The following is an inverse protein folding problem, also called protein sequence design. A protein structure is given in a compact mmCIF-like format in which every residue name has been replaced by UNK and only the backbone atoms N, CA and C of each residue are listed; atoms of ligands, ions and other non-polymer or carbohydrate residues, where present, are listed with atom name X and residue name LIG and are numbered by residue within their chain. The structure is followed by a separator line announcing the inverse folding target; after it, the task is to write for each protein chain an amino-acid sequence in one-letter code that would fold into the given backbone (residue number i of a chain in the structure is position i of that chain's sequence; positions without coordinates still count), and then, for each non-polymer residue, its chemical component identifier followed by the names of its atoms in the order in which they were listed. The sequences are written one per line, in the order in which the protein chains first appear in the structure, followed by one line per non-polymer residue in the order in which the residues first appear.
data_IF_618530512340
#
_entry.id   IF_618530512340
#
_cell.length_a   1.000
_cell.length_b   1.000
_cell.length_c   1.000
_cell.angle_alpha   90.00
_cell.angle_beta   90.00
_cell.angle_gamma   90.00
#
_symmetry.space_group_name_H-M   'P 1'
#
loop_
_entity.id
_entity.type
_entity.pdbx_description
1 polymer ?
#
# COMPACT_ATOMS: atom_id res chain seq x y z
N UNK A 1 18.79 24.19 5.07
CA UNK A 1 18.48 23.06 5.07
C UNK A 1 19.39 22.00 5.71
N UNK A 2 19.43 20.72 5.78
CA UNK A 2 20.21 19.91 5.78
C UNK A 2 20.56 19.41 4.43
N UNK A 3 21.73 19.16 3.74
CA UNK A 3 21.86 18.72 2.25
C UNK A 3 21.57 17.62 1.58
N UNK A 4 20.62 17.60 0.36
CA UNK A 4 19.55 15.93 0.31
C UNK A 4 20.70 15.33 0.11
N UNK A 5 20.30 13.81 0.91
CA UNK A 5 21.01 12.55 0.79
C UNK A 5 21.85 12.61 -0.76
N UNK A 6 23.07 12.26 -1.24
CA UNK A 6 23.19 12.20 -2.11
C UNK A 6 24.14 11.15 -2.12
N UNK A 7 24.49 10.03 -3.17
CA UNK A 7 25.46 9.06 -3.06
C UNK A 7 27.10 9.87 -2.95
N UNK A 8 28.16 9.81 -2.13
CA UNK A 8 29.11 10.48 -2.32
C UNK A 8 30.45 9.07 -2.70
N UNK A 9 31.15 9.75 -3.76
CA UNK A 9 32.07 8.87 -4.84
C UNK A 9 33.25 9.59 -4.64
N UNK A 10 33.61 10.83 -3.97
CA UNK A 10 34.83 11.74 -4.12
C UNK A 10 35.61 10.82 -3.93
N UNK A 11 36.87 10.83 -4.37
CA UNK A 11 38.87 10.36 -3.63
C UNK A 11 39.39 11.63 -3.92
N UNK A 12 40.42 11.73 -2.82
CA UNK A 12 40.36 11.31 -2.09
C UNK A 12 39.32 11.56 -0.99
N UNK A 13 39.04 11.40 0.32
CA UNK A 13 38.24 11.81 0.92
C UNK A 13 38.28 13.24 1.99
N UNK A 14 37.17 14.06 1.85
CA UNK A 14 37.78 15.33 2.73
C UNK A 14 37.50 15.34 3.89
N UNK A 15 37.58 16.27 4.90
CA UNK A 15 36.90 16.63 5.65
C UNK A 15 36.04 18.10 5.87
N UNK A 16 35.30 18.69 6.21
CA UNK A 16 34.17 19.94 6.23
C UNK A 16 35.32 20.37 7.60
N UNK A 17 35.54 19.38 8.82
CA UNK A 17 36.38 19.94 9.64
C UNK A 17 37.63 18.93 10.04
N UNK A 18 38.66 19.74 10.68
CA UNK A 18 39.53 18.76 11.02
C UNK A 18 40.47 19.73 11.90
N UNK A 19 40.58 19.75 13.07
CA UNK A 19 41.11 20.77 14.01
C UNK A 19 42.50 20.09 14.32
N UNK A 20 43.73 20.31 14.54
CA UNK A 20 44.79 20.18 14.88
C UNK A 20 44.82 20.20 16.13
N UNK A 21 45.07 18.89 16.71
CA UNK A 21 45.28 18.39 18.18
C UNK A 21 45.13 19.67 19.46
N UNK A 22 44.17 19.33 20.29
CA UNK A 22 44.30 19.78 21.56
C UNK A 22 44.34 18.76 22.41
N UNK A 23 44.95 19.24 23.41
CA UNK A 23 45.58 17.99 25.04
C UNK A 23 45.45 16.62 24.38
N UNK A 24 45.69 16.04 22.87
CA UNK A 24 45.35 14.51 22.73
C UNK A 24 44.39 14.19 22.12
N UNK A 25 43.43 14.71 21.97
CA UNK A 25 42.14 14.96 21.05
C UNK A 25 41.71 15.51 20.20
N UNK A 26 41.93 14.85 18.69
CA UNK A 26 41.49 15.15 17.75
C UNK A 26 40.19 15.21 17.06
N UNK A 27 39.27 16.15 16.29
CA UNK A 27 37.85 15.94 15.82
C UNK A 27 37.88 16.61 14.58
N UNK A 28 37.34 15.45 13.99
CA UNK A 28 36.95 15.59 12.35
C UNK A 28 35.59 14.98 12.25
N UNK A 29 35.19 16.49 11.36
CA UNK A 29 34.15 16.05 10.64
C UNK A 29 34.13 15.92 9.04
N UNK A 30 33.78 14.80 9.23
CA UNK A 30 33.99 14.08 7.21
C UNK A 30 33.23 14.37 6.14
N UNK A 31 33.67 14.79 5.31
CA UNK A 31 32.33 15.67 4.03
C UNK A 31 31.27 14.16 3.83
N UNK A 32 31.75 12.97 4.22
CA UNK A 32 31.14 11.63 3.87
C UNK A 32 30.74 11.20 5.33
N UNK A 33 29.98 10.21 5.18
CA UNK A 33 29.26 9.32 6.29
C UNK A 33 28.83 7.85 5.83
N UNK A 34 28.66 6.74 6.37
CA UNK A 34 27.79 6.20 6.25
C UNK A 34 27.23 5.91 7.37
N UNK A 35 26.12 5.28 7.06
CA UNK A 35 24.74 5.28 8.02
C UNK A 35 24.51 4.12 8.68
N UNK A 36 23.75 3.99 9.82
CA UNK A 36 23.26 2.73 10.28
C UNK A 36 22.74 1.51 9.37
N UNK A 37 22.44 1.50 8.45
CA UNK A 37 22.26 0.84 7.33
C UNK A 37 22.90 0.39 6.09
N UNK A 38 24.23 0.86 6.29
CA UNK A 38 25.10 0.81 5.10
C UNK A 38 25.54 1.54 4.40
N UNK A 39 24.59 2.97 4.34
CA UNK A 39 24.95 3.64 3.08
C UNK A 39 25.38 4.87 3.30
N UNK A 40 26.53 5.13 2.11
CA UNK A 40 27.56 6.25 1.91
C UNK A 40 26.83 7.22 1.58
N UNK A 41 26.69 8.44 2.03
CA UNK A 41 26.41 9.83 1.05
C UNK A 41 27.27 10.79 2.37
N UNK A 42 26.36 11.78 1.78
CA UNK A 42 27.36 13.63 2.29
C UNK A 42 26.59 13.36 3.78
N UNK A 43 27.98 14.53 4.41
CA UNK A 43 27.44 14.91 5.87
C UNK A 43 27.82 15.88 5.56
N UNK A 44 26.85 17.23 5.90
CA UNK A 44 25.49 16.61 6.88
C UNK A 44 24.36 16.23 5.66
N UNK A 45 23.63 15.42 5.81
CA UNK A 45 22.29 14.42 4.83
C UNK A 45 21.55 14.53 6.00
N UNK A 46 20.02 14.89 4.45
CA UNK A 46 18.35 14.93 4.69
C UNK A 46 18.24 13.56 4.19
N UNK A 47 17.57 12.13 4.34
CA UNK A 47 17.08 11.30 4.09
C UNK A 47 15.75 11.38 4.14
N UNK A 48 15.13 12.13 2.79
CA UNK A 48 13.69 11.79 2.92
C UNK A 48 13.02 10.34 3.12
N UNK A 49 13.40 9.32 2.96
CA UNK A 49 13.05 8.04 3.06
C UNK A 49 12.42 7.54 4.42
N UNK A 50 13.43 8.00 5.45
CA UNK A 50 13.27 8.15 6.94
C UNK A 50 12.91 9.18 7.82
N UNK A 51 12.78 10.38 7.00
CA UNK A 51 12.53 11.39 7.51
C UNK A 51 13.25 11.91 8.43
N UNK A 52 14.59 11.73 7.74
CA UNK A 52 15.56 12.28 9.46
C UNK A 52 16.85 12.39 8.56
N UNK A 53 17.90 13.58 9.51
CA UNK A 53 19.10 14.44 9.10
C UNK A 53 19.99 13.71 9.51
N UNK A 54 21.29 13.64 9.16
CA UNK A 54 22.01 12.73 9.84
C UNK A 54 23.37 14.03 9.99
N UNK A 55 24.42 13.82 11.20
CA UNK A 55 25.39 14.42 11.47
C UNK A 55 26.20 13.48 11.89
N UNK A 56 27.90 13.50 11.52
CA UNK A 56 29.04 12.71 11.59
C UNK A 56 29.86 13.33 12.80
N UNK A 57 30.73 12.97 13.62
CA UNK A 57 31.41 13.42 13.92
C UNK A 57 32.34 12.22 14.12
N UNK A 58 34.02 12.21 14.26
CA UNK A 58 35.29 11.24 14.69
C UNK A 58 35.63 12.25 16.37
N UNK A 59 36.48 11.51 16.61
CA UNK A 59 36.91 11.92 17.63
C UNK A 59 38.06 11.15 18.07
N UNK A 60 39.46 11.22 17.69
CA UNK A 60 40.57 10.39 17.92
C UNK A 60 41.67 10.85 19.18
N UNK A 61 41.70 10.05 19.60
CA UNK A 61 42.46 10.06 21.38
C UNK A 61 43.82 9.50 21.03
N UNK A 62 44.95 10.28 20.96
CA UNK A 62 46.46 9.83 20.32
C UNK A 62 46.91 8.94 21.52
N UNK A 63 48.23 8.14 21.20
CA UNK A 63 48.94 7.89 21.81
C UNK A 63 50.32 8.75 23.17
N UNK A 64 50.57 9.37 22.20
CA UNK A 64 51.80 10.42 22.16
C UNK A 64 52.10 11.06 23.63
N UNK A 65 50.96 11.36 24.22
CA UNK A 65 50.52 12.44 25.74
C UNK A 65 50.61 11.59 26.52
N UNK A 66 51.48 12.27 27.58
CA UNK A 66 51.77 11.68 29.09
C UNK A 66 50.57 11.82 29.80
N UNK A 67 49.53 11.94 29.21
CA UNK A 67 48.22 12.58 30.16
C UNK A 67 46.78 11.81 29.85
N UNK A 68 46.31 11.06 31.18
CA UNK A 68 45.70 10.17 30.67
C UNK A 68 44.12 11.37 30.33
N UNK A 69 44.37 11.66 28.69
CA UNK A 69 43.33 12.53 28.39
C UNK A 69 41.94 11.36 27.72
N UNK A 70 41.30 10.70 28.83
CA UNK A 70 40.49 9.70 28.22
C UNK A 70 38.72 11.11 28.67
N UNK A 71 38.22 10.70 27.23
CA UNK A 71 36.80 11.32 27.08
C UNK A 71 36.01 11.24 28.19
N UNK A 72 35.96 11.77 29.34
CA UNK A 72 34.74 11.56 29.79
C UNK A 72 32.86 12.21 29.21
N UNK A 73 32.48 13.10 28.78
CA UNK A 73 31.95 13.37 28.54
C UNK A 73 31.52 14.36 27.17
N UNK A 74 30.85 14.20 26.07
CA UNK A 74 31.37 15.02 24.98
C UNK A 74 30.14 15.98 24.54
N UNK A 75 30.06 17.06 24.63
CA UNK A 75 28.46 18.59 24.68
C UNK A 75 28.57 18.46 23.00
N UNK A 76 27.35 18.68 22.19
CA UNK A 76 27.47 18.47 20.78
C UNK A 76 25.69 19.94 21.19
N UNK A 77 26.23 21.08 20.63
CA UNK A 77 25.00 21.73 20.41
C UNK A 77 24.26 21.44 19.49
N UNK A 78 23.26 21.14 19.92
CA UNK A 78 21.60 20.97 18.87
C UNK A 78 20.42 22.20 19.10
N UNK A 79 19.98 22.46 18.38
CA UNK A 79 18.90 23.15 18.49
C UNK A 79 17.67 22.70 19.50
N UNK A 80 17.38 23.90 20.44
CA UNK A 80 16.55 23.84 21.57
C UNK A 80 15.59 23.15 21.48
N UNK A 81 14.50 23.26 20.25
CA UNK A 81 13.42 22.62 20.00
C UNK A 81 13.30 21.24 19.48
N UNK A 82 14.42 20.68 19.67
CA UNK A 82 14.48 19.60 19.16
C UNK A 82 14.67 18.28 20.91
N UNK A 83 13.09 17.40 20.46
CA UNK A 83 12.89 17.06 21.58
C UNK A 83 13.97 15.30 21.34
N UNK A 84 14.23 14.85 22.79
CA UNK A 84 14.78 13.60 22.95
C UNK A 84 14.40 12.60 22.60
N UNK A 85 13.18 12.31 22.25
CA UNK A 85 12.61 11.28 21.57
C UNK A 85 12.62 11.24 19.85
N UNK A 86 13.00 12.23 19.48
CA UNK A 86 13.10 12.72 17.73
C UNK A 86 15.03 12.44 17.77
N UNK A 87 15.57 11.91 18.51
CA UNK A 87 16.89 12.02 18.39
C UNK A 87 17.29 10.24 18.67
N UNK A 88 18.73 9.82 17.81
CA UNK A 88 18.99 8.75 17.89
C UNK A 88 20.52 9.07 18.09
N UNK A 89 21.23 8.58 18.97
CA UNK A 89 22.91 8.82 18.96
C UNK A 89 23.37 7.38 18.43
N UNK A 90 24.83 6.83 17.46
CA UNK A 90 24.67 5.58 17.32
C UNK A 90 26.45 6.54 17.23
N UNK A 91 27.11 5.14 17.65
CA UNK A 91 28.69 4.86 18.14
C UNK A 91 29.28 3.69 17.47
N UNK A 92 30.43 4.00 16.48
CA UNK A 92 31.40 3.09 16.22
C UNK A 92 33.03 3.28 16.62
N UNK A 93 33.48 2.11 16.84
CA UNK A 93 34.96 2.55 17.22
C UNK A 93 35.74 1.92 15.86
N UNK A 94 37.39 2.44 15.38
CA UNK A 94 37.70 2.10 14.37
C UNK A 94 37.96 0.81 14.23
N UNK A 95 37.70 0.43 13.08
CA UNK A 95 38.06 -1.15 12.83
C UNK A 95 36.61 -2.15 13.54
N UNK A 96 35.50 -1.65 14.24
CA UNK A 96 34.01 -2.45 13.70
C UNK A 96 33.32 -1.67 12.56
N UNK A 97 32.32 -2.39 12.46
CA UNK A 97 31.38 -2.12 10.94
C UNK A 97 30.10 -2.02 11.45
N UNK A 98 30.15 -1.76 12.87
CA UNK A 98 28.54 -1.85 13.19
C UNK A 98 28.51 -0.98 13.92
N UNK A 99 27.23 -0.12 13.71
CA UNK A 99 27.25 1.28 14.61
C UNK A 99 25.74 0.48 15.80
N UNK A 100 26.35 0.82 17.44
CA UNK A 100 25.86 0.92 18.41
C UNK A 100 24.83 2.13 18.82
N UNK A 101 23.93 2.18 19.34
CA UNK A 101 23.09 3.23 19.95
C UNK A 101 23.96 3.30 21.32
N UNK A 102 23.83 4.46 21.37
CA UNK A 102 23.82 5.19 22.56
C UNK A 102 23.12 6.10 23.42
N UNK A 103 23.30 5.75 24.73
CA UNK A 103 22.50 7.18 25.51
C UNK A 103 22.80 8.13 25.86
N UNK A 104 22.27 9.11 25.67
CA UNK A 104 22.34 10.88 25.66
C UNK A 104 21.35 11.29 26.67
N UNK A 105 21.68 12.53 27.12
CA UNK A 105 20.97 13.79 27.80
C UNK A 105 20.84 15.02 27.61
N UNK A 106 19.72 15.77 27.31
CA UNK A 106 19.51 16.81 26.65
C UNK A 106 19.70 18.09 27.88
N UNK A 107 20.65 19.17 27.52
CA UNK A 107 20.69 20.00 28.67
C UNK A 107 20.77 21.38 28.19
N UNK A 108 20.36 22.69 29.08
CA UNK A 108 20.36 23.89 28.82
C UNK A 108 21.75 24.56 29.39
N UNK A 109 21.89 24.31 30.84
CA UNK A 109 23.11 24.11 31.66
C UNK A 109 23.82 23.31 31.92
N UNK A 110 24.81 22.67 31.68
CA UNK A 110 25.86 21.68 32.23
C UNK A 110 26.95 22.25 33.41
N UNK A 111 27.24 21.53 34.38
CA UNK A 111 27.94 22.02 35.56
C UNK A 111 29.35 21.73 34.74
N UNK A 112 29.59 21.40 33.86
CA UNK A 112 31.07 21.09 33.11
C UNK A 112 30.83 22.18 31.70
N UNK A 113 30.13 21.96 30.86
CA UNK A 113 29.62 22.61 29.80
C UNK A 113 29.21 24.07 29.95
N UNK A 114 28.76 24.46 31.36
CA UNK A 114 28.23 25.44 31.21
C UNK A 114 26.53 25.85 30.64
N UNK A 115 26.35 26.91 30.18
CA UNK A 115 25.08 27.16 29.01
C UNK A 115 25.26 27.02 27.64
N UNK A 116 24.59 26.48 27.08
CA UNK A 116 24.35 26.14 25.90
C UNK A 116 24.89 27.66 24.76
N UNK A 117 24.96 27.55 23.92
CA UNK A 117 24.98 28.89 22.81
C UNK A 117 23.21 28.96 22.74
N UNK A 118 22.96 30.59 22.86
CA UNK A 118 21.90 31.29 22.16
C UNK A 118 21.09 30.31 21.18
N UNK A 119 19.72 29.62 21.62
CA UNK A 119 19.12 28.65 20.46
C UNK A 119 19.70 27.27 20.47
N UNK A 120 20.31 27.15 21.27
CA UNK A 120 20.70 25.23 21.25
C UNK A 120 20.46 24.40 22.92
N UNK A 121 20.63 23.74 23.01
CA UNK A 121 20.74 23.14 24.44
C UNK A 121 21.93 21.98 23.74
N UNK A 122 22.85 21.27 25.12
CA UNK A 122 23.64 20.64 24.92
C UNK A 122 22.99 18.76 25.02
N UNK A 123 23.40 18.13 23.60
CA UNK A 123 23.34 17.00 23.58
C UNK A 123 24.41 16.36 24.34
N UNK A 124 24.65 15.82 25.39
CA UNK A 124 25.52 15.44 26.34
C UNK A 124 25.58 13.73 25.79
N UNK A 125 26.40 12.98 25.92
CA UNK A 125 27.18 12.00 25.45
C UNK A 125 28.42 11.25 26.85
N UNK A 126 27.89 10.52 27.75
CA UNK A 126 28.35 10.14 29.01
C UNK A 126 29.34 9.02 28.64
N UNK A 127 30.57 9.36 28.42
CA UNK A 127 31.48 8.09 28.17
C UNK A 127 32.20 7.65 29.22
N UNK A 128 32.26 8.11 30.39
CA UNK A 128 33.17 7.39 31.34
C UNK A 128 34.15 6.70 31.42
N UNK A 129 34.91 7.52 30.60
CA UNK A 129 36.45 6.85 30.24
C UNK A 129 36.41 5.55 29.36
N UNK A 130 35.19 4.97 28.95
CA UNK A 130 35.54 3.79 27.67
C UNK A 130 36.15 3.87 27.14
N UNK A 131 36.94 4.54 26.75
CA UNK A 131 38.35 4.93 25.96
C UNK A 131 39.68 5.34 26.33
N UNK A 132 40.85 4.33 25.77
CA UNK A 132 42.25 5.08 26.23
C UNK A 132 42.97 5.52 25.04
N UNK A 133 44.19 5.62 25.08
CA UNK A 133 44.65 6.18 24.33
C UNK A 133 44.71 5.23 22.63
N UNK A 134 44.76 6.14 21.51
CA UNK A 134 45.06 5.60 20.06
C UNK A 134 43.41 4.76 19.48
N UNK A 135 42.31 5.17 20.18
CA UNK A 135 41.37 4.90 19.81
C UNK A 135 40.83 5.50 19.38
N UNK A 136 39.81 5.51 18.07
CA UNK A 136 39.17 6.40 17.24
C UNK A 136 37.47 6.16 17.06
N UNK A 137 36.77 6.98 17.51
CA UNK A 137 35.22 7.02 17.73
C UNK A 137 34.55 7.75 16.78
N UNK A 138 33.62 7.11 16.35
CA UNK A 138 32.53 8.05 14.96
C UNK A 138 31.31 7.95 16.15
N UNK A 139 30.72 9.01 16.17
CA UNK A 139 29.28 9.49 16.46
C UNK A 139 28.28 9.87 15.47
N UNK A 140 27.61 9.22 15.07
CA UNK A 140 26.32 9.82 14.25
C UNK A 140 25.01 10.27 14.88
N UNK A 141 24.51 10.76 14.78
CA UNK A 141 23.64 11.81 15.23
C UNK A 141 22.76 11.73 14.29
N UNK A 142 21.19 10.83 14.31
CA UNK A 142 20.11 10.62 13.75
C UNK A 142 19.18 11.47 14.51
N UNK A 143 18.59 12.61 13.60
CA UNK A 143 17.85 13.12 14.15
C UNK A 143 16.35 13.27 12.88
N UNK A 144 14.86 12.88 13.59
CA UNK A 144 13.93 12.97 12.94
C UNK A 144 13.67 14.39 12.63
N UNK A 145 13.43 14.55 10.94
CA UNK A 145 12.81 15.89 10.77
C UNK A 145 14.20 16.60 9.96
N UNK A 146 14.25 17.57 8.91
CA UNK A 146 15.02 18.07 8.06
C UNK A 146 16.12 19.41 8.54
N UNK A 147 16.95 19.47 9.47
CA UNK A 147 17.45 20.36 10.20
C UNK A 147 18.19 21.19 9.60
N UNK A 148 18.21 22.50 9.71
CA UNK A 148 19.62 23.47 8.76
C UNK A 148 21.18 23.08 9.56
N UNK A 149 21.91 23.26 8.65
CA UNK A 149 23.40 23.15 9.65
C UNK A 149 23.80 24.28 9.55
N UNK A 150 24.89 24.71 11.05
CA UNK A 150 24.94 25.81 10.93
C UNK A 150 26.68 25.57 11.87
N UNK A 151 28.05 26.29 11.74
CA UNK A 151 28.93 26.47 12.51
C UNK A 151 28.69 26.50 14.09
N UNK A 152 29.01 25.46 15.10
CA UNK A 152 28.88 25.92 16.55
C UNK A 152 30.44 24.93 16.97
N UNK A 153 30.95 25.57 18.16
CA UNK A 153 31.67 24.95 18.73
C UNK A 153 31.33 23.51 19.55
N UNK A 154 32.03 22.39 19.63
CA UNK A 154 31.51 21.52 20.25
C UNK A 154 32.67 21.60 21.36
N UNK A 155 32.48 21.16 22.69
CA UNK A 155 33.23 20.41 24.07
C UNK A 155 33.18 19.75 24.32
N UNK A 156 34.91 19.14 25.23
CA UNK A 156 34.31 17.84 25.19
C UNK A 156 35.42 17.95 26.93
N UNK A 157 34.54 17.16 27.85
CA UNK A 157 34.92 16.84 29.12
C UNK A 157 36.12 16.11 29.39
N UNK A 158 37.46 16.21 29.62
CA UNK A 158 38.07 15.05 29.41
C UNK A 158 38.84 14.88 31.56
N UNK A 159 39.82 14.20 31.67
CA UNK A 159 39.70 13.58 32.79
C UNK A 159 40.58 15.11 33.76
N UNK A 160 41.34 15.89 32.78
CA UNK A 160 41.89 17.62 33.44
C UNK A 160 41.38 18.70 33.80
N UNK A 161 40.45 18.71 32.14
CA UNK A 161 40.27 20.26 31.61
C UNK A 161 38.70 19.81 30.65
N UNK A 162 38.11 21.05 30.23
CA UNK A 162 37.25 21.17 28.91
C UNK A 162 37.80 21.50 28.16
N UNK A 163 37.75 20.96 27.07
CA UNK A 163 38.67 21.44 25.72
C UNK A 163 37.58 22.30 24.88
N UNK A 164 37.53 23.21 24.29
CA UNK A 164 36.74 23.44 23.28
C UNK A 164 37.15 23.62 21.88
N UNK A 165 36.06 23.11 21.12
CA UNK A 165 36.37 23.21 19.57
C UNK A 165 36.09 24.64 18.63
N UNK A 166 36.73 25.17 18.97
CA UNK A 166 35.83 26.64 18.00
C UNK A 166 35.89 27.07 16.93
N UNK A 167 36.88 26.28 15.99
CA UNK A 167 36.56 26.90 14.87
C UNK A 167 35.42 26.79 14.19
N UNK A 168 35.14 27.97 13.26
CA UNK A 168 33.47 28.29 12.63
C UNK A 168 33.13 27.71 11.40
N UNK A 169 33.68 25.77 11.54
CA UNK A 169 33.28 25.33 10.54
C UNK A 169 33.01 23.59 11.00
N UNK A 170 32.46 23.33 12.20
CA UNK A 170 31.84 22.18 12.73
C UNK A 170 30.28 22.64 12.61
N UNK A 171 29.87 21.79 11.68
CA UNK A 171 28.25 21.99 11.12
C UNK A 171 27.76 21.12 12.44
N UNK A 172 26.70 22.11 12.88
CA UNK A 172 25.85 21.24 14.13
C UNK A 172 24.54 21.64 13.53
N UNK A 173 23.35 20.57 14.17
CA UNK A 173 22.06 20.94 14.05
C UNK A 173 21.17 22.19 14.27
N UNK A 174 20.78 22.91 13.75
CA UNK A 174 20.52 24.51 14.27
C UNK A 174 18.76 24.47 13.97
N UNK A 175 18.41 25.37 14.73
CA UNK A 175 17.04 25.34 14.15
C UNK A 175 16.39 26.34 13.22
N UNK A 176 16.36 25.68 12.09
CA UNK A 176 15.28 26.55 11.14
C UNK A 176 14.24 27.28 11.75
N UNK A 177 14.21 27.90 11.10
CA UNK A 177 12.72 29.15 11.41
C UNK A 177 11.45 28.22 10.57
N UNK A 178 11.71 27.37 9.76
CA UNK A 178 10.73 27.35 8.86
C UNK A 178 9.62 25.94 9.11
N UNK A 179 8.45 25.85 8.78
CA UNK A 179 7.67 24.72 8.94
C UNK A 179 8.77 23.95 7.22
N UNK A 180 8.46 22.33 7.35
CA UNK A 180 8.09 21.77 6.02
C UNK A 180 7.38 21.10 5.69
N UNK A 181 6.40 20.52 4.87
CA UNK A 181 5.53 19.37 5.03
C UNK A 181 5.97 18.29 3.61
N UNK A 182 5.89 16.79 4.63
CA UNK A 182 6.02 15.97 3.78
C UNK A 182 3.98 15.42 3.81
N UNK A 183 4.01 14.77 2.81
CA UNK A 183 2.25 14.25 2.25
C UNK A 183 2.81 12.68 2.01
N UNK A 184 2.60 11.60 2.36
CA UNK A 184 2.29 10.13 1.84
C UNK A 184 0.76 10.07 1.88
N UNK A 185 0.39 9.44 0.57
CA UNK A 185 -1.13 8.99 -0.09
C UNK A 185 -0.89 7.56 -0.22
N UNK A 186 -1.89 6.78 0.06
CA UNK A 186 -2.21 5.31 0.04
C UNK A 186 -3.42 5.15 -0.19
N UNK A 187 -3.98 4.41 -1.36
CA UNK A 187 -5.14 3.86 -1.72
C UNK A 187 -5.53 2.21 -1.82
N UNK A 188 -6.28 1.95 -1.99
CA UNK A 188 -7.26 0.50 -2.08
C UNK A 188 -8.88 0.70 -2.13
N UNK A 189 -9.35 -0.37 -3.16
CA UNK A 189 -10.41 -0.71 -3.59
C UNK A 189 -10.80 -1.72 -2.62
N UNK A 190 -12.00 -1.84 -2.01
CA UNK A 190 -12.29 -3.13 -1.48
C UNK A 190 -13.65 -3.47 -2.15
N UNK A 191 -14.00 -5.02 -2.29
CA UNK A 191 -15.78 -5.23 -2.76
C UNK A 191 -16.06 -6.28 -1.77
N UNK A 192 -17.36 -5.71 -1.60
CA UNK A 192 -18.58 -6.17 -0.19
C UNK A 192 -19.82 -6.43 -1.16
N UNK A 193 -20.21 -7.64 -0.98
CA UNK A 193 -21.84 -7.83 -1.42
C UNK A 193 -21.78 -6.98 -2.71
N UNK A 194 -21.20 -7.11 -4.08
CA UNK A 194 -21.14 -6.75 -5.01
C UNK A 194 -21.04 -5.32 -5.26
N UNK A 195 -20.39 -4.27 -3.72
CA UNK A 195 -20.72 -2.81 -3.93
C UNK A 195 -19.33 -2.51 -3.87
N UNK A 196 -18.56 -1.55 -4.20
CA UNK A 196 -17.26 -0.89 -4.41
C UNK A 196 -16.97 0.42 -3.25
N UNK A 197 -16.34 -0.21 -2.34
CA UNK A 197 -15.41 1.14 -1.37
C UNK A 197 -14.24 1.64 -1.51
N UNK A 198 -13.67 2.35 -2.16
CA UNK A 198 -13.01 3.38 -2.12
C UNK A 198 -12.45 4.04 -0.65
N UNK A 199 -11.39 3.18 -0.15
CA UNK A 199 -10.54 3.74 1.20
C UNK A 199 -8.88 4.70 0.38
N UNK A 200 -8.78 5.70 1.20
CA UNK A 200 -8.01 6.75 1.20
C UNK A 200 -7.59 6.74 2.53
N UNK A 201 -6.26 6.58 2.82
CA UNK A 201 -5.19 7.52 3.74
C UNK A 201 -4.17 7.89 3.43
N UNK A 202 -4.18 9.24 3.82
CA UNK A 202 -3.23 10.24 3.73
C UNK A 202 -2.30 10.87 5.14
N UNK A 203 -1.16 10.37 4.95
CA UNK A 203 -0.30 11.35 6.34
C UNK A 203 0.55 12.40 5.65
N UNK A 204 -0.25 13.17 6.93
CA UNK A 204 0.79 14.50 6.68
C UNK A 204 1.67 14.87 7.48
N UNK A 205 2.79 15.36 7.96
CA UNK A 205 3.91 14.88 8.22
C UNK A 205 4.48 16.44 8.73
N UNK A 206 4.45 18.14 9.51
CA UNK A 206 5.48 18.44 9.77
C UNK A 206 7.25 17.79 10.19
N UNK A 207 8.14 17.61 8.50
CA UNK A 207 9.35 17.59 8.76
C UNK A 207 10.33 18.84 9.00
N UNK A 208 9.63 19.89 9.19
CA UNK A 208 10.22 21.34 9.66
C UNK A 208 10.49 21.21 10.93
N UNK A 209 10.88 22.17 11.54
CA UNK A 209 11.30 22.88 12.89
C UNK A 209 10.31 24.07 13.70
N UNK A 210 9.86 24.59 12.86
CA UNK A 210 8.72 25.49 12.99
C UNK A 210 7.37 25.04 12.65
N UNK A 211 6.62 25.43 13.74
CA UNK A 211 5.29 25.00 13.29
C UNK A 211 4.41 25.57 12.13
N UNK A 212 3.60 24.50 11.69
CA UNK A 212 2.76 25.06 10.30
C UNK A 212 1.87 25.17 11.00
N UNK A 213 1.46 26.99 10.59
CA UNK A 213 -0.32 27.31 10.60
C UNK A 213 -0.94 27.04 9.41
N UNK A 214 -2.37 27.39 10.11
CA UNK A 214 -3.17 27.47 8.40
C UNK A 214 -2.60 26.54 7.35
N UNK A 215 -2.98 25.63 7.89
CA UNK A 215 -2.47 23.99 6.75
C UNK A 215 -3.20 24.03 6.11
N UNK A 216 -3.49 23.67 4.57
CA UNK A 216 -4.58 24.17 3.50
C UNK A 216 -4.44 22.87 2.74
N UNK A 217 -5.45 21.70 3.17
CA UNK A 217 -5.56 20.50 2.58
C UNK A 217 -6.62 20.83 1.37
N UNK A 218 -6.29 20.00 0.59
CA UNK A 218 -6.57 20.08 -1.12
C UNK A 218 -6.71 18.60 -1.82
N UNK A 219 -7.59 17.97 -1.86
CA UNK A 219 -7.96 16.42 -2.48
C UNK A 219 -8.67 15.92 -3.48
N UNK A 220 -7.91 16.01 -4.94
CA UNK A 220 -8.80 16.11 -6.16
C UNK A 220 -8.71 14.18 -6.28
N UNK A 221 -10.04 13.73 -6.09
CA UNK A 221 -10.37 11.97 -6.25
C UNK A 221 -10.88 12.42 -8.06
N UNK A 222 -10.59 11.53 -8.93
CA UNK A 222 -11.24 11.73 -10.19
C UNK A 222 -12.02 10.04 -10.66
N UNK A 223 -13.25 10.41 -10.49
CA UNK A 223 -14.38 9.47 -10.49
C UNK A 223 -15.06 9.42 -11.73
N UNK A 224 -15.22 8.26 -12.19
CA UNK A 224 -15.93 8.17 -13.74
C UNK A 224 -17.45 8.75 -13.47
N UNK A 225 -17.61 9.76 -14.30
CA UNK A 225 -19.20 9.75 -14.26
C UNK A 225 -20.37 9.09 -14.59
N UNK A 226 -20.53 7.89 -14.50
CA UNK A 226 -20.70 6.58 -14.88
C UNK A 226 -21.05 6.34 -13.15
N UNK A 227 -20.52 6.81 -12.26
CA UNK A 227 -20.76 5.96 -10.77
C UNK A 227 -21.83 6.69 -10.19
N UNK A 228 -22.26 6.44 -9.28
CA UNK A 228 -23.12 6.75 -8.39
C UNK A 228 -22.80 6.42 -6.95
N UNK A 229 -22.19 7.27 -5.94
CA UNK A 229 -21.96 7.37 -4.92
C UNK A 229 -22.42 7.60 -4.33
N UNK A 230 -22.18 6.88 -2.76
CA UNK A 230 -22.81 6.71 -1.26
C UNK A 230 -22.72 8.11 -0.52
N UNK A 231 -22.91 7.64 0.90
CA UNK A 231 -22.45 8.82 1.54
C UNK A 231 -20.60 8.38 1.99
N UNK A 232 -20.11 9.81 1.90
CA UNK A 232 -18.63 9.56 1.68
C UNK A 232 -18.40 10.10 3.36
N UNK A 233 -17.21 9.34 4.41
CA UNK A 233 -17.16 9.00 5.27
C UNK A 233 -15.49 9.38 5.30
N UNK A 234 -15.29 10.29 6.67
CA UNK A 234 -14.26 11.06 6.78
C UNK A 234 -14.08 11.22 8.07
N UNK A 235 -12.77 11.04 8.94
CA UNK A 235 -12.77 11.28 9.90
C UNK A 235 -12.34 12.06 10.82
N UNK A 236 -12.18 13.17 9.43
CA UNK A 236 -11.18 15.03 10.41
C UNK A 236 -13.01 15.51 9.71
N UNK A 237 -13.02 16.28 10.81
CA UNK A 237 -14.68 17.04 10.88
C UNK A 237 -14.06 18.61 10.49
N UNK A 238 -12.71 19.23 10.43
CA UNK A 238 -12.49 20.39 9.65
C UNK A 238 -12.17 20.08 7.94
N UNK A 239 -12.53 19.15 7.46
CA UNK A 239 -12.74 18.88 6.15
C UNK A 239 -14.13 18.96 5.52
N UNK A 240 -14.24 19.41 4.75
CA UNK A 240 -15.76 20.03 3.80
C UNK A 240 -15.01 18.57 2.71
N UNK A 241 -16.67 18.17 1.99
CA UNK A 241 -16.51 17.72 0.65
C UNK A 241 -17.51 17.91 -0.84
N UNK A 242 -16.94 18.43 -1.18
CA UNK A 242 -17.99 19.40 -2.61
C UNK A 242 -17.40 17.89 -3.65
N UNK A 243 -18.70 17.93 -4.32
CA UNK A 243 -18.97 17.76 -5.53
C UNK A 243 -19.86 17.72 -6.94
N UNK A 244 -19.34 19.20 -6.38
CA UNK A 244 -20.35 19.95 -7.49
C UNK A 244 -19.64 20.07 -9.09
N UNK A 245 -18.17 19.36 -9.39
CA UNK A 245 -17.97 19.02 -10.79
C UNK A 245 -18.32 17.60 -11.07
N UNK A 246 -18.60 17.15 -11.91
CA UNK A 246 -18.83 16.12 -12.26
C UNK A 246 -17.95 15.57 -12.36
N UNK A 247 -17.54 14.14 -11.96
CA UNK A 247 -16.71 13.08 -12.35
C UNK A 247 -15.56 13.25 -11.14
N UNK A 248 -15.69 14.12 -10.71
CA UNK A 248 -14.66 14.43 -9.33
C UNK A 248 -15.25 14.48 -8.37
N UNK A 249 -14.56 14.15 -6.98
CA UNK A 249 -14.83 14.34 -5.52
C UNK A 249 -13.67 15.69 -5.15
N UNK A 250 -13.85 16.39 -4.63
CA UNK A 250 -12.98 17.32 -3.76
C UNK A 250 -12.95 17.34 -2.02
N UNK A 251 -12.38 17.09 -1.53
CA UNK A 251 -12.52 17.21 -0.17
C UNK A 251 -11.22 18.04 0.42
N UNK A 252 -11.61 19.29 0.81
CA UNK A 252 -10.96 20.23 1.16
C UNK A 252 -10.91 20.57 2.50
N UNK A 253 -9.93 21.49 3.41
CA UNK A 253 -10.17 22.61 4.70
C UNK A 253 -8.84 22.68 4.72
N UNK A 254 -8.93 23.22 6.37
CA UNK A 254 -7.69 23.54 7.40
C UNK A 254 -7.50 22.67 8.19
N UNK A 255 -6.50 22.55 8.69
CA UNK A 255 -5.40 22.54 9.87
C UNK A 255 -5.37 23.62 10.73
N UNK A 256 -5.17 23.75 12.09
CA UNK A 256 -4.94 24.97 12.36
C UNK A 256 -3.34 25.36 12.73
N UNK A 257 -2.77 24.22 13.10
CA UNK A 257 -1.20 24.24 14.12
C UNK A 257 -1.13 22.71 13.42
N UNK A 258 0.42 22.48 12.62
CA UNK A 258 1.07 21.26 13.10
C UNK A 258 2.74 21.17 13.84
N UNK A 259 2.28 20.95 14.65
CA UNK A 259 4.05 21.01 15.68
C UNK A 259 5.22 20.26 14.67
N UNK A 260 6.13 20.72 14.87
CA UNK A 260 7.49 19.93 14.39
C UNK A 260 7.27 18.41 14.92
N UNK A 261 7.39 17.46 13.98
CA UNK A 261 7.71 16.50 14.60
C UNK A 261 6.23 15.45 14.26
N UNK A 262 4.97 16.65 14.38
CA UNK A 262 3.69 15.90 14.36
C UNK A 262 3.26 15.35 13.50
N UNK A 263 2.16 13.82 12.99
CA UNK A 263 2.21 13.54 11.96
C UNK A 263 0.54 13.72 12.42
N UNK A 264 -0.75 14.34 11.36
CA UNK A 264 -2.02 14.50 11.01
C UNK A 264 -1.89 13.31 10.03
N UNK A 265 -2.64 12.53 10.17
CA UNK A 265 -3.56 11.00 9.57
C UNK A 265 -5.14 11.44 9.10
N UNK A 266 -5.61 11.64 7.66
CA UNK A 266 -6.66 11.61 7.55
C UNK A 266 -6.85 10.14 6.43
N UNK A 267 -8.22 9.78 7.07
CA UNK A 267 -8.63 8.95 6.71
C UNK A 267 -10.25 8.81 6.04
N UNK A 268 -10.48 8.92 4.92
CA UNK A 268 -11.48 8.68 4.04
C UNK A 268 -12.27 7.56 3.26
N UNK A 269 -13.25 6.72 2.53
CA UNK A 269 -14.03 6.21 2.29
C UNK A 269 -15.28 6.62 1.58
N UNK A 270 -15.18 6.11 0.23
CA UNK A 270 -16.22 6.62 -0.57
C UNK A 270 -17.00 5.33 -1.61
N UNK A 271 -18.32 5.61 -1.28
CA UNK A 271 -18.75 4.02 -1.09
C UNK A 271 -19.33 4.09 -2.68
N UNK A 272 -19.40 3.50 -3.47
CA UNK A 272 -19.88 3.49 -5.08
C UNK A 272 -21.19 2.17 -5.02
N UNK A 273 -22.21 3.13 -5.10
CA UNK A 273 -23.46 2.39 -4.89
C UNK A 273 -24.03 1.73 -6.35
N UNK A 274 -23.47 2.15 -7.18
CA UNK A 274 -24.36 1.96 -8.62
C UNK A 274 -23.54 2.20 -10.11
N UNK A 275 -22.42 0.98 -10.31
CA UNK A 275 -21.70 1.27 -11.64
C UNK A 275 -22.49 0.95 -13.33
N UNK A 276 -23.19 1.81 -14.08
CA UNK A 276 -24.01 1.53 -15.09
C UNK A 276 -23.13 0.57 -16.39
N UNK A 277 -21.71 1.10 -16.43
CA UNK A 277 -21.20 0.35 -17.63
C UNK A 277 -20.03 -0.66 -17.31
N UNK A 278 -19.77 -1.90 -18.25
CA UNK A 278 -18.68 -2.76 -17.69
C UNK A 278 -17.67 -2.32 -17.76
N UNK A 279 -16.57 -1.97 -17.28
CA UNK A 279 -15.14 -1.64 -18.27
C UNK A 279 -14.34 -1.92 -16.58
N UNK A 280 -12.70 -1.87 -17.14
CA UNK A 280 -11.91 -1.90 -15.36
C UNK A 280 -11.46 -0.05 -16.02
N UNK A 281 -12.12 0.00 -14.53
CA UNK A 281 -11.75 1.86 -13.77
C UNK A 281 -10.48 2.38 -13.16
N UNK A 282 -9.45 2.85 -13.53
CA UNK A 282 -8.56 3.70 -13.10
C UNK A 282 -8.72 4.80 -12.08
N UNK A 283 -9.29 4.74 -11.29
CA UNK A 283 -9.60 5.81 -9.87
C UNK A 283 -8.00 6.45 -9.36
N UNK A 284 -7.98 7.16 -10.16
CA UNK A 284 -6.83 8.75 -9.34
C UNK A 284 -6.84 9.28 -8.55
N UNK A 285 -6.09 9.75 -7.72
CA UNK A 285 -6.42 10.56 -6.60
C UNK A 285 -4.99 11.52 -6.94
N UNK A 286 -5.39 13.02 -6.39
CA UNK A 286 -3.88 14.06 -6.06
C UNK A 286 -4.48 14.77 -5.05
N UNK A 287 -3.50 14.51 -3.61
CA UNK A 287 -3.67 15.48 -2.97
C UNK A 287 -2.34 16.05 -2.98
N UNK A 288 -2.46 17.73 -2.67
CA UNK A 288 -2.35 18.66 -2.56
C UNK A 288 -2.22 19.49 -0.90
N UNK A 289 -1.36 19.38 -0.28
CA UNK A 289 -1.18 19.84 1.38
C UNK A 289 0.14 21.24 1.09
N UNK A 290 -0.69 22.62 1.64
CA UNK A 290 0.43 23.68 1.93
C UNK A 290 0.09 24.31 2.91
N UNK A 291 1.13 25.23 3.28
CA UNK A 291 1.32 25.92 4.43
C UNK A 291 2.19 27.13 3.82
N UNK A 292 2.05 28.23 5.35
CA UNK A 292 3.21 29.17 4.81
C UNK A 292 4.42 28.70 4.20
N UNK A 293 5.42 29.14 3.17
CA UNK A 293 6.59 28.69 2.34
C UNK A 293 6.92 26.89 2.19
N UNK A 294 5.92 26.72 2.15
CA UNK A 294 6.16 24.82 2.24
C UNK A 294 4.57 24.08 1.21
N UNK A 295 4.99 23.29 0.39
CA UNK A 295 3.41 22.42 -0.25
C UNK A 295 4.31 21.52 -0.32
N UNK A 296 3.40 20.17 -0.09
CA UNK A 296 3.87 18.65 -0.68
C UNK A 296 2.35 18.34 -1.48
N UNK A 297 2.81 17.14 -2.09
CA UNK A 297 1.65 16.51 -3.18
C UNK A 297 2.12 15.03 -3.12
N UNK A 298 1.21 14.32 -2.67
CA UNK A 298 1.60 12.80 -3.55
C UNK A 298 0.06 12.39 -3.84
N UNK A 299 0.26 11.53 -5.09
CA UNK A 299 -0.64 10.67 -5.81
C UNK A 299 -1.10 9.42 -5.70
N UNK A 300 -2.28 9.03 -5.37
CA UNK A 300 -2.28 6.82 -5.92
C UNK A 300 -3.37 6.94 -6.57
N UNK A 301 -3.14 5.71 -7.37
CA UNK A 301 -4.31 4.93 -7.79
C UNK A 301 -4.79 3.94 -7.65
N UNK A 302 -6.15 3.61 -7.94
CA UNK A 302 -6.88 1.84 -7.81
C UNK A 302 -7.77 1.78 -8.83
N UNK A 303 -7.83 0.65 -8.78
CA UNK A 303 -9.11 0.15 -10.12
C UNK A 303 -10.22 -0.62 -9.54
N UNK A 304 -11.43 -0.17 -10.05
CA UNK A 304 -12.35 -1.03 -9.90
C UNK A 304 -12.83 -2.21 -11.57
N UNK A 305 -13.21 -3.76 -11.29
CA UNK A 305 -13.30 -3.88 -12.42
C UNK A 305 -14.84 -4.27 -12.41
N UNK A 306 -15.27 -3.72 -13.43
CA UNK A 306 -17.05 -3.75 -13.17
C UNK A 306 -17.78 -5.01 -14.57
N UNK A 307 -18.10 -6.29 -14.26
CA UNK A 307 -18.40 -6.86 -15.11
C UNK A 307 -19.64 -6.96 -15.70
N UNK A 308 -20.09 -7.33 -16.82
CA UNK A 308 -20.96 -7.45 -17.21
C UNK A 308 -21.50 -9.14 -18.38
N UNK A 309 -22.05 -9.54 -17.89
CA UNK A 309 -22.45 -10.45 -18.85
C UNK A 309 -23.27 -10.83 -19.37
N UNK A 310 -23.75 -11.89 -20.51
CA UNK A 310 -24.90 -12.49 -21.45
C UNK A 310 -24.59 -14.06 -21.33
N UNK A 311 -25.40 -14.38 -21.72
CA UNK A 311 -26.02 -15.77 -21.34
C UNK A 311 -27.23 -16.11 -22.46
N UNK A 312 -26.96 -17.34 -22.94
CA UNK A 312 -27.81 -17.85 -24.03
C UNK A 312 -28.10 -19.13 -23.81
N UNK A 313 -29.34 -19.78 -23.94
CA UNK A 313 -29.37 -21.82 -23.88
C UNK A 313 -30.47 -21.93 -24.87
N UNK A 314 -29.43 -22.85 -25.59
CA UNK A 314 -30.33 -23.48 -26.84
C UNK A 314 -30.58 -24.65 -26.94
N UNK A 315 -30.63 -25.42 -27.39
CA UNK A 315 -31.09 -26.87 -27.64
C UNK A 315 -30.57 -27.28 -29.36
N UNK A 316 -30.06 -28.85 -29.40
CA UNK A 316 -29.73 -29.12 -30.93
C UNK A 316 -29.99 -30.40 -31.32
N UNK A 317 -31.04 -31.10 -31.53
CA UNK A 317 -30.71 -32.39 -32.40
C UNK A 317 -29.37 -32.66 -33.50
N UNK A 318 -28.76 -33.46 -32.84
CA UNK A 318 -27.39 -34.29 -33.58
C UNK A 318 -28.02 -35.15 -34.25
N UNK A 319 -28.17 -36.34 -33.90
CA UNK A 319 -29.10 -37.30 -34.99
C UNK A 319 -30.11 -37.83 -34.10
N UNK A 320 -31.09 -38.68 -35.41
CA UNK A 320 -32.40 -38.82 -34.64
C UNK A 320 -32.58 -39.10 -32.86
N UNK A 321 -31.79 -39.67 -32.36
CA UNK A 321 -31.59 -40.30 -30.84
C UNK A 321 -30.88 -39.62 -30.04
N UNK A 322 -30.16 -38.92 -30.96
CA UNK A 322 -28.74 -38.07 -30.26
C UNK A 322 -28.85 -36.48 -29.97
N UNK A 323 -29.50 -35.84 -28.44
CA UNK A 323 -30.04 -34.47 -28.64
C UNK A 323 -27.90 -33.54 -27.64
N UNK A 324 -28.61 -32.41 -27.38
CA UNK A 324 -27.37 -31.44 -27.10
C UNK A 324 -28.12 -30.33 -26.43
N UNK A 325 -27.73 -29.84 -24.85
CA UNK A 325 -28.02 -28.37 -24.42
C UNK A 325 -26.86 -28.08 -24.94
N UNK A 326 -26.98 -26.72 -25.20
CA UNK A 326 -25.98 -25.59 -24.83
C UNK A 326 -25.60 -24.51 -24.47
N UNK A 327 -24.96 -24.05 -23.41
CA UNK A 327 -25.12 -22.84 -22.43
C UNK A 327 -23.91 -22.43 -23.21
N UNK A 328 -23.95 -21.17 -23.73
CA UNK A 328 -23.16 -19.77 -24.20
C UNK A 328 -22.95 -18.83 -23.40
N UNK A 329 -22.05 -18.50 -22.80
CA UNK A 329 -22.05 -17.54 -21.92
C UNK A 329 -20.63 -16.64 -22.36
N UNK A 330 -21.04 -15.32 -22.34
CA UNK A 330 -19.89 -14.19 -23.26
C UNK A 330 -19.80 -12.89 -21.93
N UNK A 331 -18.57 -12.12 -21.93
CA UNK A 331 -18.16 -11.00 -22.04
C UNK A 331 -19.11 -9.98 -22.71
N UNK A 332 -20.37 -9.09 -21.85
CA UNK A 332 -20.47 -8.07 -22.96
C UNK A 332 -19.37 -7.13 -23.13
N UNK A 333 -19.24 -6.60 -24.56
CA UNK A 333 -18.47 -5.32 -24.99
C UNK A 333 -18.10 -4.15 -23.25
N UNK A 334 -17.02 -4.42 -23.63
CA UNK A 334 -15.88 -4.01 -21.99
C UNK A 334 -15.57 -4.34 -20.97
N UNK A 335 -16.41 -5.71 -20.91
CA UNK A 335 -16.07 -6.49 -19.67
C UNK A 335 -14.72 -6.79 -19.69
N UNK A 336 -14.12 -6.77 -18.31
CA UNK A 336 -13.10 -7.36 -18.10
C UNK A 336 -13.18 -8.72 -18.44
N UNK A 337 -11.74 -9.52 -18.20
CA UNK A 337 -11.98 -10.98 -17.80
C UNK A 337 -12.50 -11.25 -16.37
N UNK A 338 -12.96 -12.71 -16.80
CA UNK A 338 -14.04 -12.86 -15.38
C UNK A 338 -13.70 -13.88 -14.99
N UNK A 339 -14.08 -14.74 -13.81
CA UNK A 339 -14.16 -16.19 -13.59
C UNK A 339 -15.40 -16.73 -12.42
N UNK A 340 -15.94 -17.45 -13.41
CA UNK A 340 -17.83 -17.28 -13.13
C UNK A 340 -17.95 -18.97 -12.26
N UNK A 341 -18.63 -19.50 -11.82
CA UNK A 341 -19.41 -20.17 -11.18
C UNK A 341 -20.56 -20.61 -12.28
N UNK A 342 -20.97 -21.64 -12.55
CA UNK A 342 -22.55 -21.39 -13.16
C UNK A 342 -22.92 -22.93 -12.73
N UNK A 343 -24.34 -23.16 -12.36
CA UNK A 343 -25.65 -23.74 -12.34
C UNK A 343 -26.36 -23.58 -12.96
N UNK A 344 -26.61 -24.90 -13.79
CA UNK A 344 -27.53 -25.31 -14.84
C UNK A 344 -28.72 -26.68 -14.08
N UNK A 345 -29.93 -26.11 -14.03
CA UNK A 345 -31.00 -27.52 -13.72
C UNK A 345 -31.07 -28.33 -15.18
N UNK A 346 -31.03 -29.42 -15.21
CA UNK A 346 -31.45 -30.25 -16.20
C UNK A 346 -32.95 -31.51 -15.41
N UNK A 347 -33.84 -31.20 -16.41
CA UNK A 347 -35.30 -32.05 -16.06
C UNK A 347 -35.58 -33.11 -17.21
N UNK A 348 -35.44 -34.29 -16.62
CA UNK A 348 -35.74 -35.40 -17.13
C UNK A 348 -37.14 -36.12 -17.14
N UNK A 349 -38.12 -35.73 -17.66
CA UNK A 349 -39.56 -36.42 -17.45
C UNK A 349 -39.63 -37.81 -16.99
N UNK A 350 -41.07 -37.88 -17.00
CA UNK A 350 -41.37 -39.45 -16.11
C UNK A 350 -41.35 -40.05 -17.70
N UNK A 351 -41.16 -41.34 -17.39
CA UNK A 351 -41.52 -42.15 -19.10
C UNK A 351 -40.26 -41.96 -19.75
N UNK A 352 -39.28 -41.20 -19.81
CA UNK A 352 -38.35 -41.20 -20.58
C UNK A 352 -36.84 -41.25 -20.02
N UNK A 353 -36.12 -42.52 -20.97
CA UNK A 353 -34.60 -43.13 -20.38
C UNK A 353 -33.62 -42.04 -20.98
N UNK A 354 -32.77 -41.79 -20.58
CA UNK A 354 -31.39 -41.18 -21.00
C UNK A 354 -30.32 -41.87 -21.12
N UNK A 355 -29.05 -41.57 -21.51
CA UNK A 355 -28.02 -41.81 -21.60
C UNK A 355 -26.82 -41.07 -21.66
N UNK A 356 -26.32 -40.56 -20.96
CA UNK A 356 -25.19 -39.25 -21.10
C UNK A 356 -23.52 -39.98 -21.38
N UNK A 357 -23.06 -39.43 -22.43
CA UNK A 357 -21.43 -39.62 -22.83
C UNK A 357 -20.47 -38.78 -22.16
N UNK A 358 -21.27 -37.07 -21.18
CA UNK A 358 -20.17 -36.83 -20.97
C UNK A 358 -21.38 -35.27 -20.79
N UNK A 359 -20.70 -34.66 -19.25
CA UNK A 359 -21.29 -33.51 -19.21
C UNK A 359 -20.46 -32.24 -19.59
N UNK A 360 -19.94 -32.23 -20.51
CA UNK A 360 -18.83 -31.10 -21.18
C UNK A 360 -18.15 -29.88 -20.46
N UNK A 361 -17.59 -30.96 -18.91
CA UNK A 361 -16.73 -30.14 -17.74
C UNK A 361 -17.52 -30.01 -16.65
N UNK A 362 -18.75 -29.99 -16.74
CA UNK A 362 -20.09 -29.86 -15.71
C UNK A 362 -19.78 -30.85 -15.22
N UNK A 363 -20.27 -30.99 -13.37
CA UNK A 363 -20.13 -31.89 -12.54
C UNK A 363 -21.93 -31.98 -12.77
N UNK A 364 -22.56 -33.06 -12.84
CA UNK A 364 -23.38 -33.44 -12.50
C UNK A 364 -24.09 -34.23 -11.29
N UNK A 365 -25.09 -33.72 -10.81
CA UNK A 365 -25.45 -34.39 -9.37
C UNK A 365 -27.09 -34.54 -9.70
N UNK A 366 -27.46 -36.06 -9.14
CA UNK A 366 -29.06 -35.87 -8.65
C UNK A 366 -29.66 -35.24 -7.31
N UNK A 367 -30.32 -33.78 -7.46
CA UNK A 367 -31.08 -33.20 -6.81
C UNK A 367 -31.32 -33.27 -5.59
N UNK A 368 -31.78 -34.69 -5.39
CA UNK A 368 -32.36 -35.35 -4.43
C UNK A 368 -31.39 -36.30 -3.81
N UNK A 369 -30.23 -37.01 -3.93
CA UNK A 369 -29.65 -37.76 -3.52
C UNK A 369 -28.09 -37.62 -2.96
N UNK A 370 -27.82 -35.93 -4.01
CA UNK A 370 -26.43 -35.65 -4.32
C UNK A 370 -25.45 -36.34 -4.61
N UNK A 371 -25.68 -37.62 -5.06
CA UNK A 371 -24.81 -38.76 -5.90
C UNK A 371 -24.79 -38.22 -7.06
N UNK A 372 -23.24 -38.54 -7.74
CA UNK A 372 -23.10 -37.69 -9.26
C UNK A 372 -23.77 -38.60 -10.06
N UNK A 373 -24.05 -38.43 -11.10
CA UNK A 373 -24.66 -38.86 -12.35
C UNK A 373 -23.64 -39.67 -13.26
N UNK A 374 -24.00 -40.64 -13.26
CA UNK A 374 -23.27 -41.72 -13.96
C UNK A 374 -23.30 -41.85 -15.20
N UNK A 375 -21.68 -41.57 -15.88
CA UNK A 375 -22.21 -41.36 -17.54
C UNK A 375 -22.11 -42.59 -18.35
N UNK A 376 -22.49 -43.56 -19.57
CA UNK A 376 -23.21 -44.29 -20.06
C UNK A 376 -23.80 -45.63 -19.78
N UNK A 377 -24.49 -44.80 -18.78
CA UNK A 377 -25.77 -45.91 -17.69
C UNK A 377 -27.16 -45.05 -17.87
N UNK A 378 -28.18 -45.85 -18.11
CA UNK A 378 -29.18 -45.62 -18.37
C UNK A 378 -30.09 -45.09 -17.47
N UNK A 379 -30.78 -43.97 -17.32
CA UNK A 379 -31.24 -42.88 -16.78
C UNK A 379 -32.38 -42.55 -16.61
N UNK A 380 -33.90 -42.87 -16.09
CA UNK A 380 -35.05 -43.27 -16.29
C UNK A 380 -35.83 -41.93 -15.81
N UNK A 381 -36.33 -41.16 -15.70
CA UNK A 381 -36.87 -39.92 -15.42
C UNK A 381 -38.36 -40.41 -14.49
N UNK A 382 -38.83 -39.55 -13.16
CA UNK A 382 -38.90 -37.80 -13.16
C UNK A 382 -36.86 -37.86 -12.74
N UNK A 383 -36.23 -37.17 -13.28
CA UNK A 383 -34.94 -37.11 -12.19
C UNK A 383 -34.29 -35.14 -12.78
N UNK A 384 -34.51 -34.78 -12.16
CA UNK A 384 -34.08 -33.09 -11.38
C UNK A 384 -31.89 -33.28 -11.15
N UNK A 385 -31.80 -33.11 -12.33
CA UNK A 385 -29.56 -32.83 -12.18
C UNK A 385 -29.39 -31.69 -12.14
N UNK A 386 -28.69 -31.34 -11.11
CA UNK A 386 -27.62 -29.95 -10.76
C UNK A 386 -26.42 -30.13 -11.51
N UNK A 387 -25.83 -28.96 -12.64
CA UNK A 387 -24.70 -29.14 -13.12
C UNK A 387 -24.46 -27.71 -13.22
N UNK A 388 -22.83 -27.99 -12.49
CA UNK A 388 -22.12 -27.40 -11.92
C UNK A 388 -20.85 -26.95 -12.56
N UNK A 389 -20.13 -25.87 -13.20
CA UNK A 389 -19.10 -25.76 -13.93
C UNK A 389 -18.68 -24.40 -12.79
N UNK A 390 -17.52 -24.84 -11.75
CA UNK A 390 -16.44 -23.90 -11.01
C UNK A 390 -15.59 -22.78 -11.79
N UNK A 391 -15.01 -22.03 -11.66
CA UNK A 391 -13.82 -21.66 -11.95
C UNK A 391 -13.64 -21.07 -13.69
N UNK A 392 -14.56 -20.98 -13.96
CA UNK A 392 -15.14 -20.63 -15.73
C UNK A 392 -14.33 -19.03 -16.53
N UNK A 393 -13.38 -19.17 -16.72
CA UNK A 393 -12.69 -17.94 -16.79
C UNK A 393 -13.08 -17.85 -18.26
N UNK A 394 -14.15 -16.76 -18.45
CA UNK A 394 -14.45 -15.88 -19.63
C UNK A 394 -13.68 -14.88 -19.88
N UNK A 395 -12.61 -14.37 -21.17
CA UNK A 395 -11.61 -13.67 -21.40
C UNK A 395 -12.65 -12.21 -21.65
N UNK A 396 -11.90 -11.27 -21.97
CA UNK A 396 -12.68 -9.99 -22.39
C UNK A 396 -12.87 -9.97 -23.87
N UNK A 397 -14.02 -9.57 -24.42
CA UNK A 397 -14.40 -9.98 -25.33
C UNK A 397 -14.84 -11.82 -25.58
N UNK A 398 -14.40 -12.54 -24.78
CA UNK A 398 -14.58 -14.00 -24.92
C UNK A 398 -16.28 -14.26 -25.09
N UNK A 399 -16.21 -15.46 -25.56
CA UNK A 399 -17.51 -16.51 -25.49
C UNK A 399 -16.83 -17.83 -24.86
N UNK A 400 -17.71 -18.41 -24.34
CA UNK A 400 -17.40 -19.67 -23.96
C UNK A 400 -18.94 -20.90 -24.23
N UNK A 401 -18.57 -22.04 -24.72
CA UNK A 401 -19.63 -22.44 -25.36
C UNK A 401 -19.52 -23.95 -24.24
N UNK A 402 -20.55 -24.76 -23.68
CA UNK A 402 -20.62 -25.30 -22.53
C UNK A 402 -22.01 -26.34 -23.46
N UNK A 403 -21.82 -27.81 -23.80
CA UNK A 403 -22.49 -28.19 -24.20
C UNK A 403 -23.01 -29.86 -23.18
N UNK A 404 -24.12 -30.08 -22.99
CA UNK A 404 -24.31 -31.49 -22.38
C UNK A 404 -24.67 -32.55 -23.77
N UNK A 405 -24.26 -33.27 -23.81
CA UNK A 405 -24.91 -34.25 -24.99
C UNK A 405 -25.34 -35.63 -24.29
N UNK A 406 -26.70 -35.81 -24.69
CA UNK A 406 -27.41 -37.13 -24.82
C UNK A 406 -27.95 -37.86 -25.52
N UNK A 407 -28.13 -39.46 -25.26
CA UNK A 407 -28.82 -39.91 -26.44
C UNK A 407 -30.28 -40.17 -25.29
N UNK A 408 -31.26 -40.16 -26.39
CA UNK A 408 -32.68 -40.69 -25.70
C UNK A 408 -32.66 -42.39 -26.43
N UNK A 409 -32.86 -43.15 -24.96
CA UNK A 409 -32.87 -44.61 -24.78
C UNK A 409 -33.73 -45.07 -25.59
N UNK A 410 -35.49 -44.14 -24.64
CA UNK A 410 -36.72 -45.13 -24.66
C UNK A 410 -37.61 -43.97 -24.38
N UNK A 411 -38.97 -43.63 -24.94
CA UNK A 411 -39.89 -42.93 -24.19
C UNK A 411 -41.34 -43.66 -24.11
N UNK A 412 -42.10 -43.93 -23.18
CA UNK A 412 -43.14 -45.03 -22.74
C UNK A 412 -44.24 -44.28 -23.02
N UNK A 413 -44.40 -42.98 -22.92
CA UNK A 413 -45.26 -41.94 -22.75
C UNK A 413 -46.04 -41.88 -24.52
N UNK A 414 -47.51 -42.14 -24.28
CA UNK A 414 -48.10 -41.52 -25.54
C UNK A 414 -48.33 -40.34 -25.47
N UNK A 415 -47.68 -39.53 -26.09
CA UNK A 415 -47.93 -38.18 -26.10
C UNK A 415 -46.42 -37.34 -26.40
N UNK A 416 -46.45 -35.85 -26.73
CA UNK A 416 -45.07 -35.03 -26.43
C UNK A 416 -44.75 -34.92 -24.98
N UNK A 417 -43.63 -34.89 -25.13
CA UNK A 417 -42.69 -35.18 -23.56
C UNK A 417 -41.61 -34.57 -23.93
N UNK A 418 -41.27 -33.20 -22.90
CA UNK A 418 -40.68 -31.96 -22.68
C UNK A 418 -39.00 -32.33 -21.66
N UNK A 419 -37.96 -32.62 -22.75
CA UNK A 419 -37.12 -32.55 -21.42
C UNK A 419 -36.39 -30.98 -21.54
N UNK A 420 -36.00 -30.44 -20.50
CA UNK A 420 -35.79 -28.80 -19.93
C UNK A 420 -34.31 -28.83 -19.40
N UNK A 421 -33.77 -27.77 -19.72
CA UNK A 421 -32.60 -26.68 -19.59
C UNK A 421 -32.66 -25.93 -18.98
N UNK A 422 -32.54 -25.61 -17.45
CA UNK A 422 -32.73 -24.31 -17.09
C UNK A 422 -31.24 -23.34 -16.18
N UNK A 423 -30.45 -22.20 -17.45
CA UNK A 423 -29.90 -21.54 -16.59
C UNK A 423 -30.23 -20.76 -15.01
N UNK A 424 -29.62 -21.34 -14.19
CA UNK A 424 -30.37 -21.19 -12.79
C UNK A 424 -29.71 -20.04 -12.29
N UNK A 425 -28.22 -20.05 -12.21
CA UNK A 425 -27.46 -18.65 -11.88
C UNK A 425 -25.98 -18.71 -12.04
N UNK A 426 -25.44 -17.56 -12.30
CA UNK A 426 -24.08 -17.07 -12.27
C UNK A 426 -23.71 -16.77 -11.64
N UNK A 427 -22.38 -16.82 -10.80
CA UNK A 427 -21.89 -16.05 -9.86
C UNK A 427 -20.00 -15.93 -10.17
N UNK A 428 -19.45 -15.06 -9.11
CA UNK A 428 -18.08 -15.10 -9.52
C UNK A 428 -17.75 -15.70 -9.18
N UNK A 429 -16.59 -16.22 -9.17
CA UNK A 429 -15.85 -17.37 -8.78
C UNK A 429 -15.29 -16.84 -7.43
N UNK A 430 -14.63 -15.17 -7.38
CA UNK A 430 -14.79 -14.34 -6.25
C UNK A 430 -15.50 -13.58 -6.12
N UNK A 431 -15.90 -13.36 -5.41
CA UNK A 431 -17.19 -12.17 -5.24
C UNK A 431 -16.40 -11.13 -4.82
N UNK A 432 -14.93 -10.94 -4.18
CA UNK A 432 -14.69 -9.52 -3.55
C UNK A 432 -13.62 -9.25 -4.47
N UNK A 433 -13.35 -9.81 -6.11
CA UNK A 433 -12.28 -9.23 -6.72
C UNK A 433 -13.12 -7.98 -8.19
N UNK A 434 -14.29 -8.25 -8.01
CA UNK A 434 -15.26 -7.19 -9.53
C UNK A 434 -16.32 -7.53 -9.09
N UNK A 435 -17.17 -6.29 -9.22
CA UNK A 435 -18.62 -5.88 -9.24
C UNK A 435 -18.95 -6.32 -10.25
N UNK A 436 -20.03 -6.93 -10.56
CA UNK A 436 -21.20 -7.94 -11.30
C UNK A 436 -22.33 -6.75 -11.46
N UNK A 437 -22.39 -6.23 -12.25
CA UNK A 437 -23.45 -5.00 -13.03
C UNK A 437 -24.55 -5.58 -13.16
N UNK A 438 -24.51 -6.74 -14.36
CA UNK A 438 -25.73 -7.66 -14.77
C UNK A 438 -25.54 -8.58 -15.19
N UNK A 439 -26.75 -10.03 -15.51
CA UNK A 439 -26.59 -11.04 -16.36
C UNK A 439 -27.53 -10.46 -17.33
N UNK A 440 -27.49 -10.79 -18.42
CA UNK A 440 -28.52 -10.48 -19.59
C UNK A 440 -28.47 -12.28 -19.81
N UNK A 441 -30.17 -12.34 -20.02
CA UNK A 441 -30.66 -13.10 -19.94
C UNK A 441 -30.77 -14.73 -18.98
N UNK A 442 -30.43 -14.24 -17.69
CA UNK A 442 -30.58 -14.51 -16.60
C UNK A 442 -31.73 -15.70 -16.70
N UNK A 443 -31.82 -17.10 -16.34
CA UNK A 443 -33.14 -17.95 -16.67
C UNK A 443 -33.75 -18.02 -17.43
N UNK A 444 -32.62 -18.22 -18.91
CA UNK A 444 -32.86 -18.97 -20.01
C UNK A 444 -32.84 -20.51 -20.25
N UNK A 445 -34.35 -21.08 -20.42
CA UNK A 445 -34.67 -22.06 -20.43
C UNK A 445 -34.90 -22.63 -22.22
N UNK A 446 -34.00 -24.20 -22.29
CA UNK A 446 -34.17 -24.80 -23.76
C UNK A 446 -34.87 -25.86 -23.09
N UNK A 447 -35.15 -26.23 -24.00
CA UNK A 447 -36.38 -26.97 -24.31
C UNK A 447 -36.14 -28.19 -25.11
N UNK A 448 -36.05 -29.45 -25.29
CA UNK A 448 -35.90 -30.34 -26.41
C UNK A 448 -37.57 -31.38 -25.90
N UNK A 449 -38.53 -31.55 -27.15
CA UNK A 449 -39.52 -32.19 -27.71
C UNK A 449 -39.42 -33.44 -28.14
N UNK A 450 -40.13 -34.69 -27.06
CA UNK A 450 -39.69 -35.93 -28.09
C UNK A 450 -41.44 -36.54 -28.18
N UNK A 451 -41.19 -36.36 -29.48
CA UNK A 451 -42.46 -37.15 -30.02
C UNK A 451 -42.32 -38.29 -30.62
N UNK A 452 -43.07 -39.84 -30.06
CA UNK A 452 -42.85 -40.70 -29.82
C UNK A 452 -43.19 -41.93 -31.19
N UNK A 453 -42.26 -42.39 -31.96
CA UNK A 453 -42.62 -42.89 -33.22
C UNK A 453 -44.11 -43.30 -33.18
N UNK A 454 -44.85 -42.89 -34.02
CA UNK A 454 -45.89 -43.65 -34.19
C UNK A 454 -45.49 -45.20 -34.79
N UNK A 455 -45.44 -46.00 -34.19
CA UNK A 455 -45.53 -47.37 -35.06
C UNK A 455 -47.20 -47.64 -35.16
N UNK A 456 -48.03 -47.01 -36.29
CA UNK A 456 -49.49 -47.73 -36.89
C UNK A 456 -48.70 -49.21 -37.04
N UNK A 457 -49.02 -50.17 -35.94
CA UNK A 457 -50.14 -51.65 -36.41
C UNK A 457 -50.98 -51.68 -37.62
#
# INVERSE_FOLDING_TARGET
MADSSKPYNKIPYKNIYSCKYSNGISIIQPECQMLPDGSTVNNTAYVSSLASSFWTYKFIIDCDMQMDGSIKSIGIPICYLIKPENIKVYERLDCNTVFNPVAFTIIKNDPCFYYAPKGFKWLKIENSKRYHRGVCVEYILEIFGNYVSSPQSLKIETTYNIIKFTEDSILVPTCNSKGNLAVKKSCFTSIINNKAILKYKVNILNTGNAALNNVIYNDKIYIPTSFILGKIHINASNLSIDRNVPGQVLINGRFDIIKPGQMLTVIYSIPVENITKPKKYKIGSNVVVSAMHTSSHSICSTNIDAVKLSSENHCMIIKQNKASFILTIWNTRYSPDTEVTIINYLFIPYGVTLQFNDFGMYTAAFRNRCDLVPINTNITGPQNIILTCRNLKILQYGCIYKAITFRIMSCTIAGKVTITNTLKSITLANPNSQVLIDIKNLSSTSSIDILPSTKCH
#
